data_IF_763846170965
#
_entry.id   IF_763846170965
#
_cell.length_a   1.000
_cell.length_b   1.000
_cell.length_c   1.000
_cell.angle_alpha   90.00
_cell.angle_beta   90.00
_cell.angle_gamma   90.00
#
_symmetry.space_group_name_H-M   'P 1'
#
loop_
_entity.id
_entity.type
_entity.pdbx_description
1 polymer ?
#
# COMPACT_ATOMS: atom_id res chain seq x y z
N UNK A 1 8.37 65.05 -0.94
CA UNK A 1 7.46 64.56 -0.17
C UNK A 1 7.00 63.19 -0.37
N UNK A 2 7.84 62.20 0.72
CA UNK A 2 7.33 60.99 0.92
C UNK A 2 7.13 59.66 0.41
N UNK A 3 7.85 58.69 0.37
CA UNK A 3 7.01 57.23 0.92
C UNK A 3 7.50 56.05 -0.85
N UNK A 4 8.22 55.36 -0.38
CA UNK A 4 8.55 53.55 0.22
C UNK A 4 6.81 53.63 -0.08
N UNK A 5 7.18 51.97 -0.72
CA UNK A 5 8.05 51.07 -1.11
C UNK A 5 7.06 49.83 -1.85
N UNK A 6 7.72 48.51 -1.98
CA UNK A 6 7.33 47.26 -2.36
C UNK A 6 6.15 46.83 -1.77
N UNK A 7 5.19 46.01 -1.73
CA UNK A 7 5.90 44.34 -2.66
C UNK A 7 4.43 43.88 -2.61
N UNK A 8 4.07 42.48 -3.28
CA UNK A 8 3.29 41.25 -3.80
C UNK A 8 2.67 40.59 -2.23
N UNK A 9 1.58 40.06 -2.73
CA UNK A 9 1.09 39.40 -2.39
C UNK A 9 -0.15 38.10 -2.87
N UNK A 10 -0.09 36.85 -3.19
CA UNK A 10 -0.78 36.08 -3.27
C UNK A 10 -1.86 35.88 -2.33
N UNK A 11 -3.13 35.48 -2.80
CA UNK A 11 -3.94 35.31 -2.01
C UNK A 11 -4.64 33.41 -1.92
N UNK A 12 -3.63 33.48 -0.41
CA UNK A 12 -3.94 32.02 -0.35
C UNK A 12 -4.84 31.18 -0.20
N UNK A 13 -5.35 29.80 -1.14
CA UNK A 13 -6.13 28.98 -0.81
C UNK A 13 -5.68 28.11 0.60
N UNK A 14 -6.36 28.52 1.31
CA UNK A 14 -5.79 27.99 3.29
C UNK A 14 -6.40 27.00 2.88
N UNK A 15 -5.85 25.46 2.29
CA UNK A 15 -6.76 24.36 2.61
C UNK A 15 -6.42 23.87 4.36
N UNK A 16 -7.60 23.51 4.74
CA UNK A 16 -7.41 23.40 6.10
C UNK A 16 -6.41 22.17 6.38
N UNK A 17 -5.52 22.34 7.00
CA UNK A 17 -4.40 21.20 7.45
C UNK A 17 -5.38 21.20 8.67
N UNK A 18 -6.00 19.69 9.15
CA UNK A 18 -6.24 19.79 10.42
C UNK A 18 -4.55 19.29 11.12
N UNK A 19 -4.69 19.96 12.34
CA UNK A 19 -3.26 19.68 13.46
C UNK A 19 -2.94 17.96 13.14
N UNK A 20 -3.72 17.32 13.01
CA UNK A 20 -3.88 15.46 13.43
C UNK A 20 -3.43 14.84 11.68
N UNK A 21 -3.40 15.43 11.20
CA UNK A 21 -3.22 14.69 9.73
C UNK A 21 -1.78 15.44 8.85
N UNK A 22 -0.71 14.73 9.74
CA UNK A 22 0.59 14.99 8.80
C UNK A 22 0.69 14.27 7.74
N UNK A 23 0.54 14.79 6.83
CA UNK A 23 1.55 14.39 5.17
C UNK A 23 2.35 13.33 5.66
N UNK A 24 2.79 11.81 5.64
CA UNK A 24 4.09 11.17 5.46
C UNK A 24 5.60 11.66 4.31
N UNK A 25 4.84 12.16 3.28
CA UNK A 25 5.75 13.03 3.00
C UNK A 25 5.96 14.52 3.04
N UNK A 26 5.84 15.15 3.97
CA UNK A 26 6.23 17.13 4.14
C UNK A 26 7.34 16.72 5.09
N UNK A 27 7.94 15.69 5.44
CA UNK A 27 8.73 15.75 6.55
C UNK A 27 10.30 15.71 6.36
N UNK A 28 10.46 16.15 4.87
CA UNK A 28 12.17 15.96 4.51
C UNK A 28 12.62 17.32 4.45
N UNK A 29 13.47 17.54 6.04
CA UNK A 29 14.71 18.63 5.98
C UNK A 29 15.78 18.22 5.04
N UNK A 30 16.29 19.08 4.01
CA UNK A 30 17.54 18.42 3.36
C UNK A 30 18.73 18.55 4.75
N UNK A 31 19.88 18.35 4.17
CA UNK A 31 20.76 17.79 4.86
C UNK A 31 21.17 16.95 6.52
N UNK A 32 21.23 16.06 6.46
CA UNK A 32 22.67 15.35 6.97
C UNK A 32 22.00 14.06 7.66
N UNK A 33 22.70 13.03 6.20
CA UNK A 33 23.06 11.77 6.78
C UNK A 33 24.11 11.31 5.33
N UNK A 34 25.41 11.53 5.52
CA UNK A 34 26.18 11.15 4.60
C UNK A 34 26.36 9.68 5.05
N UNK A 35 25.30 8.83 4.01
CA UNK A 35 25.32 7.55 4.14
C UNK A 35 25.66 6.87 3.04
N UNK A 36 27.08 5.87 3.26
CA UNK A 36 27.48 5.39 2.34
C UNK A 36 27.50 4.34 1.29
N UNK A 37 26.94 4.92 0.00
CA UNK A 37 26.68 4.63 -1.26
C UNK A 37 26.73 3.13 -1.33
N UNK A 38 26.11 1.94 -0.54
CA UNK A 38 26.29 0.46 -1.13
C UNK A 38 25.15 0.83 -2.96
N UNK A 39 26.34 0.66 -3.39
CA UNK A 39 25.54 0.98 -5.13
C UNK A 39 25.19 -0.51 -5.60
N UNK A 40 23.91 -0.84 -5.10
CA UNK A 40 23.10 -2.19 -5.43
C UNK A 40 23.58 -2.36 -6.88
N UNK A 41 23.55 -3.83 -7.14
CA UNK A 41 23.86 -4.46 -8.20
C UNK A 41 22.54 -4.54 -8.95
N UNK A 42 22.42 -4.26 -10.55
CA UNK A 42 21.49 -4.98 -10.81
C UNK A 42 20.56 -6.39 -10.93
N UNK A 43 21.47 -7.33 -10.31
CA UNK A 43 21.11 -8.09 -9.27
C UNK A 43 20.56 -7.78 -7.84
N UNK A 44 21.03 -7.35 -6.96
CA UNK A 44 20.02 -6.54 -6.41
C UNK A 44 18.69 -6.13 -6.59
N UNK A 45 18.70 -5.24 -7.37
CA UNK A 45 17.49 -4.27 -8.04
C UNK A 45 16.20 -5.41 -8.14
N UNK A 46 17.05 -6.68 -9.14
CA UNK A 46 15.53 -7.42 -9.72
C UNK A 46 15.44 -8.32 -8.79
N UNK A 47 16.07 -8.85 -7.60
CA UNK A 47 15.95 -9.33 -6.37
C UNK A 47 14.80 -8.94 -6.03
N UNK A 48 14.87 -7.29 -5.62
CA UNK A 48 14.13 -6.77 -4.51
C UNK A 48 12.53 -6.29 -5.43
N UNK A 49 12.71 -6.11 -6.80
CA UNK A 49 11.39 -6.20 -7.44
C UNK A 49 10.90 -7.36 -7.34
N UNK A 50 11.68 -8.58 -7.73
CA UNK A 50 10.83 -10.05 -7.16
C UNK A 50 10.07 -10.11 -5.92
N UNK A 51 11.20 -9.81 -4.92
CA UNK A 51 10.86 -9.67 -3.61
C UNK A 51 9.41 -9.16 -3.39
N UNK A 52 9.00 -8.13 -3.83
CA UNK A 52 8.04 -6.98 -3.76
C UNK A 52 6.79 -7.64 -3.97
N UNK A 53 6.96 -8.49 -5.61
CA UNK A 53 5.73 -8.88 -6.60
C UNK A 53 5.45 -9.99 -5.47
N UNK A 54 6.36 -10.82 -4.85
CA UNK A 54 5.78 -12.19 -4.34
C UNK A 54 5.05 -11.34 -2.69
N UNK A 55 5.49 -10.57 -2.46
CA UNK A 55 4.71 -10.19 -1.33
C UNK A 55 3.40 -9.92 -1.34
N UNK A 56 2.95 -8.86 -2.39
CA UNK A 56 2.50 -8.31 -2.74
C UNK A 56 1.14 -9.11 -3.15
N UNK A 57 1.39 -10.46 -4.24
CA UNK A 57 1.00 -11.48 -4.28
C UNK A 57 0.37 -12.71 -2.78
N UNK A 58 1.25 -12.44 -1.95
CA UNK A 58 0.80 -13.06 -0.17
C UNK A 58 0.16 -11.97 0.30
N UNK A 59 0.08 -10.56 0.25
CA UNK A 59 -1.16 -10.01 0.94
C UNK A 59 -2.03 -10.27 -0.12
N UNK A 60 -2.39 -9.30 -1.37
CA UNK A 60 -3.68 -10.21 -1.98
C UNK A 60 -4.27 -11.54 -1.42
N UNK A 61 -3.49 -12.60 -1.72
CA UNK A 61 -4.27 -13.84 -1.35
C UNK A 61 -5.06 -14.25 -0.05
N UNK A 62 -3.91 -13.51 1.24
CA UNK A 62 -4.89 -13.34 2.26
C UNK A 62 -6.00 -11.67 2.56
N UNK A 63 -5.53 -11.00 1.63
CA UNK A 63 -6.87 -10.25 1.82
C UNK A 63 -8.05 -10.81 1.19
N UNK A 64 -7.67 -11.59 0.34
CA UNK A 64 -9.08 -11.89 -0.92
C UNK A 64 -10.13 -12.99 0.32
N UNK A 65 -8.80 -13.97 0.45
CA UNK A 65 -9.19 -15.18 1.87
C UNK A 65 -10.27 -14.20 2.83
N UNK A 66 -9.62 -13.27 3.41
CA UNK A 66 -10.51 -12.24 4.18
C UNK A 66 -11.53 -12.10 4.26
N UNK A 67 -11.85 -11.82 3.07
CA UNK A 67 -12.54 -10.87 2.11
C UNK A 67 -13.88 -11.87 1.82
N UNK A 68 -13.63 -12.62 1.83
CA UNK A 68 -14.63 -14.19 1.55
C UNK A 68 -15.43 -14.35 2.63
N UNK A 69 -14.31 -14.64 4.18
CA UNK A 69 -14.43 -14.70 5.34
C UNK A 69 -15.91 -13.76 6.11
N UNK A 70 -15.13 -12.71 5.86
CA UNK A 70 -16.74 -11.60 6.30
C UNK A 70 -17.38 -11.85 5.44
N UNK A 71 -17.58 -11.49 4.45
CA UNK A 71 -18.69 -11.58 3.49
C UNK A 71 -19.95 -12.95 3.61
N UNK A 72 -19.07 -14.30 3.91
CA UNK A 72 -19.93 -15.53 4.73
C UNK A 72 -20.10 -15.17 6.28
N UNK A 73 -19.70 -14.13 6.96
CA UNK A 73 -20.51 -13.85 8.17
C UNK A 73 -21.24 -12.75 8.21
N UNK A 74 -21.26 -12.44 7.02
CA UNK A 74 -22.78 -11.56 6.94
C UNK A 74 -23.64 -12.40 6.68
N UNK A 75 -24.08 -13.54 6.62
CA UNK A 75 -25.22 -14.72 6.14
C UNK A 75 -25.68 -14.79 7.36
N UNK A 76 -27.08 -14.78 7.83
CA UNK A 76 -27.56 -15.16 8.91
C UNK A 76 -27.15 -17.15 9.16
N UNK A 77 -26.72 -17.50 9.82
CA UNK A 77 -26.80 -18.67 10.37
C UNK A 77 -28.32 -19.35 10.65
N UNK A 78 -28.42 -20.04 9.75
CA UNK A 78 -30.00 -21.10 9.55
C UNK A 78 -30.39 -21.89 11.11
N UNK A 79 -31.07 -22.56 11.57
CA UNK A 79 -31.16 -22.94 12.93
C UNK A 79 -30.26 -24.58 13.02
N UNK A 80 -28.96 -24.69 12.06
CA UNK A 80 -28.44 -25.76 12.73
C UNK A 80 -26.79 -25.09 11.97
N UNK A 81 -26.18 -24.54 13.12
CA UNK A 81 -24.72 -24.64 12.68
C UNK A 81 -23.71 -25.58 12.63
N UNK A 82 -23.15 -26.17 11.26
CA UNK A 82 -22.35 -27.21 11.80
C UNK A 82 -21.05 -26.80 11.91
N UNK A 83 -20.10 -27.20 12.83
CA UNK A 83 -18.95 -26.44 13.01
C UNK A 83 -17.87 -27.47 12.33
N UNK A 84 -18.28 -28.87 11.67
CA UNK A 84 -17.05 -29.08 11.17
C UNK A 84 -17.49 -28.15 9.09
N UNK A 85 -18.16 -27.71 8.87
CA UNK A 85 -17.99 -26.90 7.55
C UNK A 85 -17.15 -25.62 7.68
N UNK A 86 -16.76 -25.21 8.69
CA UNK A 86 -16.27 -24.10 9.30
C UNK A 86 -14.77 -24.05 9.08
N UNK A 87 -13.87 -25.49 9.06
CA UNK A 87 -13.00 -25.33 8.86
C UNK A 87 -12.56 -26.00 7.26
N UNK A 88 -13.83 -26.29 6.40
CA UNK A 88 -13.82 -26.61 5.69
C UNK A 88 -13.87 -25.37 4.51
N UNK A 89 -14.41 -24.36 4.81
CA UNK A 89 -14.52 -23.08 4.67
C UNK A 89 -13.18 -21.96 4.27
N UNK A 90 -12.55 -22.11 5.37
CA UNK A 90 -11.33 -21.68 5.89
C UNK A 90 -10.63 -21.87 4.98
N UNK A 91 -10.19 -23.51 4.45
CA UNK A 91 -9.31 -23.96 3.60
C UNK A 91 -9.40 -23.74 1.94
N UNK A 92 -11.06 -23.18 2.09
CA UNK A 92 -11.83 -23.30 0.80
C UNK A 92 -11.38 -21.51 0.60
N UNK A 93 -11.55 -20.89 1.34
CA UNK A 93 -11.39 -19.76 1.05
C UNK A 93 -9.77 -18.95 0.99
N UNK A 94 -9.04 -19.79 1.37
CA UNK A 94 -7.79 -19.87 1.12
C UNK A 94 -6.73 -20.11 -0.28
N UNK A 95 -7.62 -21.17 -0.99
CA UNK A 95 -7.15 -21.80 -2.04
C UNK A 95 -7.85 -20.78 -3.20
N UNK A 96 -9.06 -20.26 -2.89
CA UNK A 96 -9.41 -19.22 -3.59
C UNK A 96 -8.67 -17.97 -3.31
N UNK A 97 -8.09 -17.27 -2.62
CA UNK A 97 -7.15 -16.45 -2.04
C UNK A 97 -6.05 -16.74 -3.11
N UNK A 98 -5.53 -17.57 -2.67
CA UNK A 98 -3.96 -18.03 -3.47
C UNK A 98 -4.35 -17.82 -5.16
N UNK A 99 -5.28 -18.36 -5.32
CA UNK A 99 -5.76 -18.58 -6.92
C UNK A 99 -6.08 -17.14 -7.63
N UNK A 100 -6.57 -16.30 -6.95
CA UNK A 100 -7.13 -15.00 -7.34
C UNK A 100 -5.85 -14.13 -7.39
N UNK A 101 -4.64 -14.41 -6.25
CA UNK A 101 -3.46 -13.54 -6.37
C UNK A 101 -2.58 -14.29 -7.46
N UNK A 102 -2.54 -15.70 -7.59
CA UNK A 102 -1.79 -16.11 -9.19
C UNK A 102 -2.32 -15.37 -10.45
N UNK A 103 -3.68 -15.23 -10.21
CA UNK A 103 -4.39 -14.54 -11.69
C UNK A 103 -4.30 -13.26 -11.42
N UNK A 104 -4.10 -12.57 -10.41
CA UNK A 104 -3.87 -10.53 -10.80
C UNK A 104 -5.17 -10.31 -9.94
N UNK A 105 -6.10 -11.42 -9.57
CA UNK A 105 -7.53 -11.12 -8.76
C UNK A 105 -7.85 -9.55 -8.18
N UNK A 106 -7.44 -8.84 -7.59
CA UNK A 106 -8.17 -7.18 -7.39
C UNK A 106 -6.86 -6.57 -7.66
N UNK A 107 -5.69 -7.00 -8.32
CA UNK A 107 -4.69 -6.02 -8.81
C UNK A 107 -3.80 -5.23 -7.98
N UNK A 108 -4.22 -5.81 -6.06
CA UNK A 108 -3.46 -5.48 -5.42
C UNK A 108 -1.98 -5.43 -5.29
N UNK A 109 -1.43 -6.74 -5.75
CA UNK A 109 0.04 -6.83 -6.57
C UNK A 109 0.62 -5.93 -7.03
N UNK A 110 -0.07 -5.46 -7.84
CA UNK A 110 -0.18 -4.35 -8.84
C UNK A 110 0.21 -2.55 -8.38
N UNK A 111 -0.82 -3.22 -7.86
CA UNK A 111 -0.65 -1.44 -6.87
C UNK A 111 0.19 -1.05 -6.15
N UNK A 112 0.58 -2.17 -5.60
CA UNK A 112 2.08 -1.95 -4.45
C UNK A 112 3.29 -1.70 -5.37
N UNK A 113 3.18 -2.98 -6.55
CA UNK A 113 4.21 -2.71 -7.77
C UNK A 113 4.63 -1.30 -7.65
N UNK A 114 3.36 -0.46 -8.72
CA UNK A 114 3.23 0.77 -8.95
C UNK A 114 3.52 1.73 -8.13
N UNK A 115 3.08 1.57 -6.82
CA UNK A 115 3.44 2.40 -5.60
C UNK A 115 4.97 2.27 -5.16
N UNK A 116 5.37 1.68 -5.11
CA UNK A 116 7.39 1.60 -4.82
C UNK A 116 7.80 1.88 -5.96
N UNK A 117 7.93 1.61 -7.42
CA UNK A 117 8.38 2.34 -8.51
C UNK A 117 8.00 3.59 -8.09
N UNK A 118 7.28 4.37 -8.15
CA UNK A 118 6.93 5.86 -7.67
C UNK A 118 7.33 6.36 -6.77
N UNK A 119 7.82 6.05 -5.54
CA UNK A 119 8.19 6.38 -4.36
C UNK A 119 9.45 6.50 -3.64
N UNK A 120 10.07 4.63 -4.76
CA UNK A 120 11.06 3.96 -3.91
C UNK A 120 11.77 3.51 -5.06
N UNK A 121 12.01 3.99 -6.49
CA UNK A 121 13.19 3.83 -7.14
C UNK A 121 14.01 5.21 -7.23
N UNK A 122 14.95 5.43 -7.38
CA UNK A 122 15.74 6.41 -7.98
C UNK A 122 15.31 7.24 -8.62
N UNK A 123 15.08 8.84 -8.90
CA UNK A 123 14.83 9.26 -10.01
C UNK A 123 15.77 9.60 -11.01
N UNK A 124 15.75 9.27 -12.35
CA UNK A 124 17.03 9.41 -13.03
C UNK A 124 17.77 10.36 -12.73
#
# INVERSE_FOLDING_TARGET
MDGMTHIGSEKGRVAMVSPLYMDPGALRSPDLLSSHHHSATMQDISKQRQQLVEAGKQFESYFVSYLLKVMRETVPEGAIANKQGTYFYSFYDEEIGRRAAESGGLGITQMVQEHAEQYFSPRP
#
